data_IF_136828290230
#
_entry.id   IF_136828290230
#
_cell.length_a   1.000
_cell.length_b   1.000
_cell.length_c   1.000
_cell.angle_alpha   90.00
_cell.angle_beta   90.00
_cell.angle_gamma   90.00
#
_symmetry.space_group_name_H-M   'P 1'
#
loop_
_entity.id
_entity.type
_entity.pdbx_description
1 polymer ?
#
# COMPACT_ATOMS: atom_id res chain seq x y z
N UNK A 1 3.04 -11.12 -17.04
CA UNK A 1 1.62 -11.01 -16.29
C UNK A 1 1.56 -9.57 -16.94
N UNK A 2 0.34 -9.04 -17.21
CA UNK A 2 -0.39 -7.77 -18.07
C UNK A 2 -0.65 -6.98 -16.19
N UNK A 3 -0.78 -5.21 -16.85
CA UNK A 3 -0.80 -4.83 -15.70
C UNK A 3 -2.21 -4.63 -14.78
N UNK A 4 -2.92 -5.16 -15.65
CA UNK A 4 -4.57 -5.46 -15.12
C UNK A 4 -3.96 -6.86 -14.30
N UNK A 5 -3.45 -7.66 -14.26
CA UNK A 5 -3.26 -8.86 -13.16
C UNK A 5 -2.39 -8.90 -12.15
N UNK A 6 -1.18 -7.29 -12.08
CA UNK A 6 -0.40 -6.99 -11.14
C UNK A 6 -1.32 -6.06 -9.96
N UNK A 7 -2.14 -5.37 -10.79
CA UNK A 7 -3.04 -4.39 -10.07
C UNK A 7 -4.19 -5.10 -9.13
N UNK A 8 -4.81 -6.21 -9.99
CA UNK A 8 -5.41 -7.30 -9.32
C UNK A 8 -5.05 -7.59 -8.19
N UNK A 9 -3.71 -7.96 -7.88
CA UNK A 9 -2.56 -8.93 -7.25
C UNK A 9 -2.50 -7.85 -6.06
N UNK A 10 -2.04 -6.40 -6.40
CA UNK A 10 -2.15 -5.23 -5.44
C UNK A 10 -3.49 -5.21 -4.57
N UNK A 11 -4.37 -5.05 -5.23
CA UNK A 11 -5.77 -4.93 -4.62
C UNK A 11 -5.81 -5.56 -3.65
N UNK A 12 -5.67 -6.98 -4.10
CA UNK A 12 -5.82 -8.64 -3.06
C UNK A 12 -5.18 -8.06 -1.90
N UNK A 13 -3.82 -7.82 -2.34
CA UNK A 13 -2.91 -7.75 -0.89
C UNK A 13 -2.85 -6.59 0.27
N UNK A 14 -3.56 -5.10 -0.75
CA UNK A 14 -4.04 -4.40 0.14
C UNK A 14 -5.24 -4.16 0.57
N UNK A 15 -6.20 -5.02 0.86
CA UNK A 15 -7.17 -5.77 0.99
C UNK A 15 -6.63 -6.28 2.48
N UNK A 16 -6.03 -7.64 2.36
CA UNK A 16 -5.55 -8.31 3.36
C UNK A 16 -5.11 -7.80 4.43
N UNK A 17 -3.80 -7.07 4.01
CA UNK A 17 -3.11 -6.26 5.13
C UNK A 17 -3.83 -5.15 5.94
N UNK A 18 -4.78 -4.37 5.30
CA UNK A 18 -5.26 -3.42 5.68
C UNK A 18 -7.05 -3.20 6.21
N UNK A 19 -6.95 -4.38 5.90
CA UNK A 19 -9.09 -4.82 5.91
C UNK A 19 -9.69 -4.26 5.78
N UNK A 20 -9.40 -4.10 4.33
CA UNK A 20 -10.42 -2.84 3.65
C UNK A 20 -11.55 -3.54 2.96
N UNK A 21 -12.53 -2.82 2.99
CA UNK A 21 -13.85 -3.49 2.57
C UNK A 21 -13.85 -3.41 1.32
N UNK A 22 -14.50 -4.61 0.22
CA UNK A 22 -14.56 -5.36 -0.92
C UNK A 22 -15.40 -4.05 -1.92
N UNK A 23 -16.22 -3.48 -1.38
CA UNK A 23 -17.30 -3.07 -1.78
C UNK A 23 -16.88 -1.62 -2.76
N UNK A 24 -15.88 -1.71 -2.04
CA UNK A 24 -15.36 0.10 -2.96
C UNK A 24 -14.41 -0.02 -3.49
N UNK A 25 -13.91 -0.94 -3.70
CA UNK A 25 -12.61 -1.04 -5.26
C UNK A 25 -12.06 -0.69 -6.00
N UNK A 26 -11.49 0.03 -6.54
CA UNK A 26 -11.12 0.90 -7.78
C UNK A 26 -10.83 -0.58 -9.21
N UNK A 27 -11.31 0.52 -10.15
CA UNK A 27 -11.02 -0.21 -11.31
C UNK A 27 -9.67 -0.94 -11.35
N UNK A 28 -9.20 -2.24 -11.58
CA UNK A 28 -8.04 -3.29 -11.83
C UNK A 28 -7.07 -3.03 -13.13
N UNK A 29 -7.51 -1.83 -13.55
CA UNK A 29 -6.74 -0.97 -15.01
C UNK A 29 -6.10 0.34 -14.53
N UNK A 30 -6.24 0.81 -13.35
CA UNK A 30 -5.84 2.29 -12.86
C UNK A 30 -4.90 2.40 -11.35
N UNK A 31 -3.50 2.57 -11.58
CA UNK A 31 -2.94 2.72 -10.60
C UNK A 31 -2.82 4.00 -9.79
N UNK A 32 -3.46 5.45 -10.49
CA UNK A 32 -3.93 6.63 -9.35
C UNK A 32 -5.28 6.30 -8.84
N UNK A 33 -6.01 5.42 -9.32
CA UNK A 33 -7.54 5.09 -9.00
C UNK A 33 -7.20 3.94 -7.37
N UNK A 34 -6.42 3.41 -7.75
CA UNK A 34 -5.76 2.65 -6.51
C UNK A 34 -5.05 3.13 -5.25
N UNK A 35 -4.10 4.48 -6.02
CA UNK A 35 -3.90 5.03 -5.12
C UNK A 35 -4.58 5.65 -4.50
N UNK A 36 -5.53 6.77 -5.19
CA UNK A 36 -6.57 7.55 -4.50
C UNK A 36 -7.08 7.10 -3.94
N UNK A 37 -7.71 5.95 -3.83
CA UNK A 37 -8.82 4.77 -2.48
C UNK A 37 -7.63 4.77 -1.30
N UNK A 38 -6.11 4.77 -1.54
CA UNK A 38 -5.06 3.85 -0.47
C UNK A 38 -5.14 5.20 0.28
N UNK A 39 -4.95 6.27 -0.38
CA UNK A 39 -5.35 7.61 0.27
C UNK A 39 -5.96 8.06 1.42
N UNK A 40 -7.14 7.77 0.61
CA UNK A 40 -8.72 8.20 1.85
C UNK A 40 -8.73 7.08 3.19
N UNK A 41 -8.44 5.93 2.69
CA UNK A 41 -8.30 4.14 3.79
C UNK A 41 -7.40 4.65 4.45
N UNK A 42 -6.23 5.29 4.18
CA UNK A 42 -5.35 6.20 5.42
C UNK A 42 -5.14 6.48 6.28
N UNK A 43 -5.83 7.69 5.69
CA UNK A 43 -6.82 8.96 6.05
C UNK A 43 -7.65 8.63 7.76
N UNK A 44 -8.75 7.50 7.27
CA UNK A 44 -9.34 6.76 7.96
C UNK A 44 -8.87 5.95 9.22
N UNK A 45 -7.62 5.36 8.80
CA UNK A 45 -7.05 3.99 9.18
C UNK A 45 -6.15 4.96 10.23
N UNK A 46 -5.44 5.76 10.37
CA UNK A 46 -5.05 6.87 11.11
C UNK A 46 -5.81 7.97 12.16
N UNK A 47 -6.73 7.77 11.40
CA UNK A 47 -7.50 8.86 12.49
C UNK A 47 -8.46 7.73 13.23
N UNK A 48 -8.46 6.58 13.07
CA UNK A 48 -9.23 5.49 13.97
C UNK A 48 -8.00 5.19 15.07
N UNK A 49 -7.13 4.83 14.31
CA UNK A 49 -6.45 4.33 15.86
C UNK A 49 -4.63 4.17 15.20
N UNK A 50 -4.05 5.34 15.03
CA UNK A 50 -2.76 5.51 14.48
C UNK A 50 -1.63 4.44 14.69
N UNK A 51 -1.61 4.26 15.89
CA UNK A 51 -0.69 3.11 16.52
C UNK A 51 -0.98 2.12 15.80
N UNK A 52 -2.30 0.84 15.88
CA UNK A 52 -2.69 0.09 15.05
C UNK A 52 -2.18 0.16 13.53
N UNK A 53 -2.41 1.17 13.10
CA UNK A 53 -1.84 1.90 11.54
C UNK A 53 0.03 1.86 11.59
N UNK A 54 0.58 2.25 12.17
CA UNK A 54 1.95 1.91 12.23
C UNK A 54 2.55 0.70 12.29
N UNK A 55 1.72 0.05 12.89
CA UNK A 55 2.16 -1.68 13.73
C UNK A 55 1.84 -2.30 12.27
N UNK A 56 1.04 -2.15 11.43
CA UNK A 56 0.52 -2.57 10.51
C UNK A 56 1.59 -2.50 8.77
N UNK A 57 1.89 -0.98 8.83
CA UNK A 57 2.99 -0.57 8.07
C UNK A 57 4.79 -1.86 8.07
N UNK A 58 4.76 -1.66 9.53
CA UNK A 58 5.76 -2.92 9.65
C UNK A 58 5.59 -4.18 9.91
N UNK A 59 4.35 -4.69 9.95
CA UNK A 59 4.60 -6.32 9.27
C UNK A 59 4.27 -6.15 7.97
N UNK A 60 4.02 -5.36 6.94
CA UNK A 60 4.10 -5.64 5.65
C UNK A 60 5.36 -5.52 5.02
N UNK A 61 6.44 -5.18 5.78
CA UNK A 61 7.94 -4.96 6.04
C UNK A 61 8.04 -3.56 4.57
N UNK A 62 7.41 -2.76 5.75
CA UNK A 62 7.73 -0.83 4.96
C UNK A 62 8.97 -0.36 5.53
N UNK A 63 9.70 0.47 5.08
CA UNK A 63 10.92 1.02 5.50
C UNK A 63 10.63 1.62 6.27
N UNK A 64 10.96 1.92 7.64
CA UNK A 64 10.51 2.43 9.06
C UNK A 64 11.12 3.71 8.74
N UNK A 65 12.66 3.78 8.40
CA UNK A 65 13.56 4.78 8.17
C UNK A 65 12.11 6.02 7.55
N UNK A 66 11.77 5.36 5.96
CA UNK A 66 11.00 6.06 4.91
C UNK A 66 9.69 7.00 5.71
N UNK A 67 9.53 5.44 6.58
CA UNK A 67 7.91 6.24 7.20
C UNK A 67 7.90 7.11 8.51
N UNK A 68 8.94 7.36 9.08
CA UNK A 68 9.89 8.27 9.99
C UNK A 68 9.71 9.41 9.28
N UNK A 69 10.56 9.56 8.29
CA UNK A 69 10.83 10.91 7.12
C UNK A 69 9.42 11.41 6.88
N UNK A 70 8.50 10.77 6.33
CA UNK A 70 7.59 10.96 5.77
C UNK A 70 6.32 11.66 7.36
N UNK A 71 6.53 10.74 8.53
CA UNK A 71 5.66 11.45 9.54
C UNK A 71 6.30 12.55 10.24
N UNK A 72 7.38 12.94 10.09
CA UNK A 72 8.34 14.28 10.66
C UNK A 72 7.67 15.49 9.41
N UNK A 73 7.63 15.08 8.09
CA UNK A 73 7.59 16.34 7.33
C UNK A 73 6.74 17.12 7.82
N UNK A 74 6.77 18.53 7.17
CA UNK A 74 6.75 19.80 7.32
C UNK A 74 5.12 19.80 6.91
N UNK A 75 4.70 19.28 5.48
CA UNK A 75 3.50 18.79 5.10
C UNK A 75 2.65 18.41 6.14
N UNK A 76 2.00 18.45 6.67
CA UNK A 76 1.12 17.14 7.30
C UNK A 76 -0.19 16.38 6.22
N UNK A 77 -0.49 17.56 5.68
CA UNK A 77 -1.40 16.75 4.60
C UNK A 77 -0.99 16.37 3.80
N UNK A 78 0.57 16.24 3.41
CA UNK A 78 0.66 15.61 2.10
C UNK A 78 1.07 13.90 2.84
N UNK A 79 0.87 13.46 4.63
CA UNK A 79 1.35 12.62 4.74
C UNK A 79 0.54 11.12 4.31
N UNK A 80 -0.35 11.11 4.36
CA UNK A 80 -1.45 10.05 3.55
C UNK A 80 -1.17 10.00 2.24
N UNK A 81 -0.93 10.57 1.50
CA UNK A 81 -0.44 10.20 0.45
C UNK A 81 0.79 9.82 0.05
N UNK A 82 1.91 9.88 0.74
CA UNK A 82 3.57 9.50 0.77
C UNK A 82 3.57 8.48 1.23
N UNK A 83 2.59 8.14 2.24
CA UNK A 83 2.79 6.54 3.02
C UNK A 83 1.72 5.74 1.99
N UNK A 84 0.63 6.30 1.31
CA UNK A 84 0.50 5.37 -0.37
C UNK A 84 1.38 5.21 -1.17
N UNK A 85 2.10 5.97 -1.06
CA UNK A 85 2.99 5.57 -2.17
C UNK A 85 3.91 4.75 -1.71
N UNK A 86 4.61 4.64 -0.57
CA UNK A 86 5.10 4.02 -0.40
C UNK A 86 4.88 2.44 0.14
N UNK A 87 3.80 2.44 0.46
CA UNK A 87 2.95 0.94 0.86
C UNK A 87 2.72 0.36 -0.62
N UNK A 88 2.34 0.79 -1.76
CA UNK A 88 2.33 0.86 -2.87
C UNK A 88 3.43 0.20 -3.56
N UNK A 89 4.60 0.56 -3.55
CA UNK A 89 6.12 0.68 -3.66
C UNK A 89 6.20 -0.69 -2.95
N UNK A 90 6.10 -0.84 -1.73
CA UNK A 90 6.65 -1.94 -1.12
C UNK A 90 5.71 -3.24 -1.44
N UNK A 91 4.64 -3.27 -1.97
CA UNK A 91 3.83 -4.37 -2.59
C UNK A 91 3.56 -4.52 -4.01
N UNK A 92 3.90 -3.63 -4.54
CA UNK A 92 4.62 -4.06 -5.92
C UNK A 92 6.24 -4.70 -6.17
N UNK A 93 7.24 -4.77 -4.91
CA UNK A 93 8.16 -5.28 -4.89
C UNK A 93 7.75 -6.52 -4.72
N UNK A 94 6.88 -7.15 -3.21
CA UNK A 94 6.60 -8.22 -3.26
C UNK A 94 5.50 -8.79 -3.84
N UNK A 95 5.25 -8.67 -5.12
CA UNK A 95 4.53 -9.39 -6.15
C UNK A 95 5.66 -9.68 -6.65
N UNK A 96 6.34 -8.73 -7.28
CA UNK A 96 7.89 -8.95 -8.46
C UNK A 96 8.63 -9.68 -7.78
N UNK A 97 8.72 -9.92 -6.17
CA UNK A 97 9.78 -11.50 -6.05
C UNK A 97 8.80 -12.31 -5.76
N UNK A 98 7.98 -12.68 -5.62
CA UNK A 98 6.97 -13.43 -6.02
C UNK A 98 7.07 -14.14 -7.09
N UNK A 99 6.73 -13.29 -7.92
CA UNK A 99 6.79 -14.02 -9.52
C UNK A 99 8.03 -14.32 -10.23
N UNK A 100 9.23 -13.64 -9.95
CA UNK A 100 10.49 -14.37 -10.00
C UNK A 100 10.72 -15.52 -9.46
N UNK A 101 10.34 -15.80 -8.13
CA UNK A 101 10.69 -16.89 -7.50
C UNK A 101 9.99 -18.07 -8.23
N UNK A 102 8.40 -17.72 -8.58
CA UNK A 102 7.48 -18.68 -9.14
C UNK A 102 8.15 -19.29 -10.96
N UNK A 103 9.38 -18.62 -11.08
CA UNK A 103 9.55 -18.36 -12.47
C UNK A 103 11.51 -19.21 -12.30
N UNK A 104 11.76 -19.37 -11.39
CA UNK A 104 13.45 -19.91 -11.14
C UNK A 104 14.23 -18.97 -11.10
N UNK A 105 14.34 -17.20 -11.24
CA UNK A 105 14.95 -16.37 -11.56
C UNK A 105 15.42 -15.57 -9.86
N UNK A 106 15.19 -16.37 -9.11
CA UNK A 106 16.18 -16.16 -7.49
C UNK A 106 17.14 -17.27 -7.10
#
# INVERSE_FOLDING_TARGET
MSNVEIYSELLKKLNKDFSLEETNLPAHNDIEMIRAYLVEKIKELMAADFGRFINNLYRIDVDEGKVNEILYARDKAAIPAKLADLIIERQLLRIKTQMMYRRGEL
#
